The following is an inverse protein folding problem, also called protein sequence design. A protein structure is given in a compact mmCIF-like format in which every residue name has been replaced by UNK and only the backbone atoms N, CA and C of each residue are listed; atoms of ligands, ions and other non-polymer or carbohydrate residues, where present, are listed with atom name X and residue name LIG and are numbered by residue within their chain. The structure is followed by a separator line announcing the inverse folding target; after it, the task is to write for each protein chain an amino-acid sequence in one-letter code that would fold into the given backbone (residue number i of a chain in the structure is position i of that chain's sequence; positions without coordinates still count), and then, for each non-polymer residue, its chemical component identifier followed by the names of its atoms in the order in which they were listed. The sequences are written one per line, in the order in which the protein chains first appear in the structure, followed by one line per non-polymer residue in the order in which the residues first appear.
data_IF_618028944807
#
_entry.id   IF_618028944807
#
_cell.length_a   1.000
_cell.length_b   1.000
_cell.length_c   1.000
_cell.angle_alpha   90.00
_cell.angle_beta   90.00
_cell.angle_gamma   90.00
#
_symmetry.space_group_name_H-M   'P 1'
#
loop_
_entity.id
_entity.type
_entity.pdbx_description
1 polymer ?
#
# COMPACT_ATOMS: atom_id res chain seq x y z
N UNK A 1 -7.42 -5.29 -42.76
CA UNK A 1 -7.83 -6.90 -42.52
C UNK A 1 -7.80 -6.83 -40.70
N UNK A 2 -6.54 -6.56 -40.08
CA UNK A 2 -6.38 -6.94 -38.77
C UNK A 2 -7.37 -6.10 -38.02
N UNK A 3 -7.47 -5.03 -38.07
CA UNK A 3 -8.25 -3.95 -37.45
C UNK A 3 -9.74 -3.88 -36.78
N UNK A 4 -10.88 -5.00 -37.33
CA UNK A 4 -11.85 -5.45 -37.30
C UNK A 4 -12.33 -6.43 -36.23
N UNK A 5 -11.39 -7.18 -35.58
CA UNK A 5 -11.47 -8.53 -34.75
C UNK A 5 -11.03 -7.73 -33.67
N UNK A 6 -10.32 -6.81 -33.84
CA UNK A 6 -9.97 -6.15 -31.88
C UNK A 6 -10.89 -5.37 -31.16
N UNK A 7 -11.90 -4.78 -32.28
CA UNK A 7 -12.79 -4.16 -32.00
C UNK A 7 -14.07 -4.97 -30.94
N UNK A 8 -13.94 -6.24 -30.73
CA UNK A 8 -14.99 -6.78 -29.72
C UNK A 8 -14.44 -6.91 -27.95
N UNK A 9 -13.59 -6.03 -28.35
CA UNK A 9 -13.36 -6.54 -26.07
C UNK A 9 -13.32 -5.32 -25.26
N UNK A 10 -13.84 -4.52 -26.01
CA UNK A 10 -14.47 -3.10 -25.15
C UNK A 10 -16.18 -2.89 -25.15
N UNK A 11 -16.64 -2.35 -24.56
CA UNK A 11 -18.37 -1.72 -24.56
C UNK A 11 -18.46 -0.87 -25.79
N UNK A 12 -19.19 -1.01 -26.38
CA UNK A 12 -19.63 0.06 -27.48
C UNK A 12 -19.79 1.55 -27.09
N UNK A 13 -20.70 1.45 -26.08
CA UNK A 13 -21.21 2.57 -25.36
C UNK A 13 -19.47 3.59 -24.99
N UNK A 14 -19.00 2.76 -24.43
CA UNK A 14 -17.58 3.62 -23.85
C UNK A 14 -16.76 3.91 -24.55
N UNK A 15 -16.98 3.34 -25.85
CA UNK A 15 -15.88 3.85 -26.83
C UNK A 15 -16.65 4.96 -27.76
N UNK A 16 -17.52 5.26 -27.56
CA UNK A 16 -18.42 5.88 -28.08
C UNK A 16 -18.04 7.04 -27.13
N UNK A 17 -18.43 7.00 -25.97
CA UNK A 17 -18.51 8.42 -25.21
C UNK A 17 -16.63 9.04 -25.22
N UNK A 18 -15.88 7.88 -25.16
CA UNK A 18 -14.57 8.56 -25.08
C UNK A 18 -14.02 9.20 -26.19
N UNK A 19 -15.08 8.71 -28.00
CA UNK A 19 -14.53 10.00 -29.07
C UNK A 19 -15.28 10.90 -28.91
N UNK A 20 -16.21 10.94 -28.37
CA UNK A 20 -17.09 11.94 -27.97
C UNK A 20 -16.34 12.99 -26.75
N UNK A 21 -15.52 12.36 -26.51
CA UNK A 21 -15.05 12.65 -24.57
C UNK A 21 -13.54 13.30 -25.43
N UNK A 22 -12.90 12.93 -26.22
CA UNK A 22 -11.40 13.20 -26.86
C UNK A 22 -11.15 13.76 -28.25
N UNK A 23 -12.51 13.57 -28.73
CA UNK A 23 -12.48 14.32 -30.28
C UNK A 23 -11.21 14.05 -31.12
N UNK A 24 -10.25 14.80 -31.49
CA UNK A 24 -9.26 14.64 -32.50
C UNK A 24 -8.09 13.42 -31.86
N UNK A 25 -7.94 13.20 -30.36
CA UNK A 25 -7.18 12.43 -29.68
C UNK A 25 -7.55 11.11 -29.77
N UNK A 26 -8.84 10.82 -29.72
CA UNK A 26 -9.37 9.31 -29.69
C UNK A 26 -8.72 8.59 -30.71
N UNK A 27 -8.39 8.53 -31.68
CA UNK A 27 -7.48 7.66 -32.45
C UNK A 27 -6.29 7.14 -31.89
N UNK A 28 -5.73 8.35 -31.12
CA UNK A 28 -4.18 8.15 -30.52
C UNK A 28 -4.42 7.31 -29.08
N UNK A 29 -5.66 7.68 -28.45
CA UNK A 29 -6.18 6.77 -27.22
C UNK A 29 -6.89 5.20 -27.36
N UNK A 30 -7.14 5.48 -28.62
CA UNK A 30 -7.42 4.09 -28.92
C UNK A 30 -6.58 2.89 -29.42
N UNK A 31 -5.88 3.21 -30.45
CA UNK A 31 -4.28 2.85 -30.76
C UNK A 31 -3.48 2.29 -29.25
N UNK A 32 -3.81 3.23 -28.27
CA UNK A 32 -3.28 3.12 -26.72
C UNK A 32 -3.53 1.79 -25.99
N UNK A 33 -5.17 1.54 -26.29
CA UNK A 33 -5.47 0.35 -25.55
C UNK A 33 -5.05 -1.37 -26.12
N UNK A 34 -4.43 -1.09 -27.41
CA UNK A 34 -3.97 -2.18 -28.35
C UNK A 34 -2.15 -2.65 -27.80
N UNK A 35 -1.78 -1.57 -26.96
CA UNK A 35 -0.46 -1.59 -27.08
C UNK A 35 0.04 -2.50 -25.62
N UNK A 36 0.90 -2.98 -25.33
CA UNK A 36 1.21 -3.39 -24.56
C UNK A 36 1.56 -2.47 -22.93
N UNK A 37 1.05 -3.58 -21.93
CA UNK A 37 1.33 -2.45 -20.89
C UNK A 37 2.56 -2.67 -20.21
N UNK A 38 2.87 -1.22 -19.64
CA UNK A 38 4.48 -0.90 -18.63
C UNK A 38 3.77 -1.23 -17.77
N UNK A 39 4.79 -2.54 -17.48
CA UNK A 39 4.92 -2.93 -15.75
C UNK A 39 6.35 -1.79 -15.27
N UNK A 40 5.77 -1.72 -13.84
CA UNK A 40 6.27 -0.78 -12.57
C UNK A 40 6.54 -1.06 -11.60
N UNK A 41 7.36 -0.78 -10.84
CA UNK A 41 7.61 -0.91 -9.15
C UNK A 41 8.22 0.20 -8.56
N UNK A 42 7.52 0.07 -7.16
CA UNK A 42 7.89 1.48 -6.33
C UNK A 42 8.93 0.78 -5.19
N UNK A 43 10.00 1.26 -5.34
CA UNK A 43 11.52 1.26 -4.28
C UNK A 43 10.27 1.63 -2.99
N UNK A 44 10.57 0.55 -1.95
CA UNK A 44 10.71 0.87 -0.61
C UNK A 44 11.50 1.66 0.38
N UNK A 45 11.19 3.11 0.53
CA UNK A 45 12.30 3.72 1.18
C UNK A 45 12.59 3.36 2.38
N UNK A 46 11.66 2.78 3.25
CA UNK A 46 11.39 2.06 4.48
C UNK A 46 12.57 1.06 4.81
N UNK A 47 13.17 0.53 3.75
CA UNK A 47 13.97 -0.41 3.82
C UNK A 47 15.18 -0.26 2.93
N UNK A 48 15.23 0.31 2.25
CA UNK A 48 16.73 1.42 1.43
C UNK A 48 16.45 2.46 0.52
N UNK A 49 17.19 3.23 0.65
CA UNK A 49 17.07 4.56 -0.33
C UNK A 49 17.35 3.61 -1.95
N UNK A 50 16.50 5.00 -3.00
CA UNK A 50 16.54 4.48 -4.28
C UNK A 50 18.46 4.13 -5.31
N UNK A 51 19.16 5.28 -4.51
CA UNK A 51 20.63 4.80 -4.84
C UNK A 51 20.46 3.62 -4.33
N UNK A 52 20.87 3.06 -3.08
CA UNK A 52 21.22 2.18 -2.80
C UNK A 52 20.82 0.65 -3.06
N UNK A 53 19.35 0.85 -3.45
CA UNK A 53 18.83 -0.36 -4.50
C UNK A 53 19.36 -0.11 -5.94
N UNK A 54 19.71 0.80 -6.66
CA UNK A 54 20.33 0.85 -7.99
C UNK A 54 21.70 0.72 -7.60
N UNK A 55 22.24 0.28 -6.85
CA UNK A 55 23.73 -0.12 -6.64
C UNK A 55 23.90 -1.29 -6.59
N UNK A 56 22.79 -2.03 -5.80
CA UNK A 56 22.52 -3.39 -5.57
C UNK A 56 22.28 -4.75 -7.18
N UNK A 57 21.39 -3.79 -7.72
CA UNK A 57 21.04 -4.43 -8.46
C UNK A 57 21.22 -4.00 -10.31
N UNK A 58 21.77 -4.78 -11.34
CA UNK A 58 21.73 -4.93 -12.35
C UNK A 58 20.74 -4.77 -13.64
N UNK A 59 19.84 -4.27 -12.83
CA UNK A 59 18.40 -4.03 -13.34
C UNK A 59 18.21 -3.29 -14.57
N UNK A 60 17.97 -3.23 -15.54
CA UNK A 60 17.56 -2.10 -16.39
C UNK A 60 16.67 -1.11 -16.22
N UNK A 61 16.06 0.06 -15.62
CA UNK A 61 15.09 0.27 -15.16
C UNK A 61 15.16 1.78 -15.64
N UNK A 62 13.73 3.00 -16.50
CA UNK A 62 13.57 3.53 -16.61
C UNK A 62 12.85 4.68 -15.67
N UNK A 63 12.81 5.35 -15.03
CA UNK A 63 12.14 6.35 -14.10
C UNK A 63 10.94 6.15 -14.24
N UNK A 64 9.88 6.50 -13.51
CA UNK A 64 8.71 7.34 -13.49
C UNK A 64 8.87 8.74 -13.15
N UNK A 65 8.15 9.50 -14.05
CA UNK A 65 8.75 11.13 -14.06
C UNK A 65 8.15 11.89 -13.22
N UNK A 66 6.79 11.07 -12.47
CA UNK A 66 5.96 11.60 -11.39
C UNK A 66 6.18 10.61 -9.81
N UNK A 67 7.23 10.31 -10.03
CA UNK A 67 7.44 9.33 -8.93
C UNK A 67 8.86 8.71 -8.67
N UNK A 68 9.77 9.75 -8.25
CA UNK A 68 11.07 9.47 -7.59
C UNK A 68 11.58 7.91 -6.95
N UNK A 69 10.32 7.47 -6.32
CA UNK A 69 10.77 5.68 -6.15
C UNK A 69 10.40 4.98 -7.03
N UNK A 70 9.80 5.18 -8.35
CA UNK A 70 9.42 4.67 -9.30
C UNK A 70 9.85 4.11 -10.39
N UNK A 71 9.80 3.14 -11.10
CA UNK A 71 10.74 2.44 -11.91
C UNK A 71 10.41 1.39 -13.12
N UNK A 72 9.80 2.05 -14.24
CA UNK A 72 9.53 1.29 -15.16
C UNK A 72 10.73 -0.18 -15.23
N UNK A 73 9.95 -1.49 -15.46
CA UNK A 73 11.21 -2.41 -16.11
C UNK A 73 10.50 -3.38 -17.05
N UNK A 74 11.55 -4.17 -17.85
CA UNK A 74 11.14 -4.67 -19.12
C UNK A 74 10.69 -6.14 -18.59
N UNK A 75 10.53 -6.60 -19.58
CA UNK A 75 9.62 -8.31 -19.25
C UNK A 75 10.61 -9.46 -19.06
N UNK A 76 11.87 -9.60 -19.53
CA UNK A 76 13.42 -10.01 -18.64
C UNK A 76 13.18 -10.14 -17.13
N UNK A 77 12.66 -8.88 -16.25
CA UNK A 77 12.51 -9.19 -14.94
C UNK A 77 11.51 -9.20 -14.17
N UNK A 78 11.56 -10.20 -14.07
CA UNK A 78 10.38 -11.33 -12.92
C UNK A 78 10.49 -10.68 -11.66
N UNK A 79 10.29 -9.42 -10.91
CA UNK A 79 10.13 -9.06 -9.51
C UNK A 79 9.23 -9.55 -8.69
N UNK A 80 8.50 -10.07 -8.87
CA UNK A 80 6.85 -10.91 -7.99
C UNK A 80 8.12 -12.38 -8.14
N UNK A 81 9.04 -12.84 -8.73
CA UNK A 81 9.95 -13.63 -8.48
C UNK A 81 11.36 -14.03 -7.53
N UNK A 82 11.67 -12.74 -6.99
CA UNK A 82 12.78 -12.22 -6.90
C UNK A 82 12.99 -12.09 -5.31
N UNK A 83 13.74 -12.76 -4.61
CA UNK A 83 13.78 -12.53 -3.00
C UNK A 83 13.26 -11.37 -2.21
N UNK A 84 13.98 -10.47 -2.69
CA UNK A 84 13.85 -8.99 -2.83
C UNK A 84 11.89 -8.18 -2.88
N UNK A 85 11.47 -9.20 -3.43
CA UNK A 85 9.74 -8.55 -3.65
C UNK A 85 9.60 -9.85 -1.85
N UNK A 86 9.70 -10.78 -1.38
CA UNK A 86 9.68 -11.66 -0.24
C UNK A 86 10.21 -10.18 1.06
N UNK A 87 11.48 -9.77 0.83
CA UNK A 87 11.70 -8.90 1.78
C UNK A 87 11.26 -7.46 1.55
N UNK A 88 9.79 -6.87 0.68
CA UNK A 88 9.28 -6.38 0.87
C UNK A 88 10.28 -4.85 0.26
N UNK A 89 10.96 -5.26 -0.59
CA UNK A 89 12.59 -3.82 -0.80
C UNK A 89 11.75 -3.41 -2.02
N UNK A 90 10.13 -3.42 -2.59
CA UNK A 90 9.39 -3.02 -3.49
C UNK A 90 8.35 -2.85 -3.52
N UNK A 91 7.42 -2.59 -3.91
CA UNK A 91 5.95 -2.91 -4.57
C UNK A 91 5.49 -2.39 -5.98
N UNK A 92 5.15 -3.90 -6.43
CA UNK A 92 4.98 -4.18 -8.15
C UNK A 92 3.31 -2.43 -8.19
N UNK A 93 3.69 -2.31 -8.85
CA UNK A 93 2.61 -1.40 -8.96
C UNK A 93 2.15 -0.34 -10.49
N UNK A 94 1.18 0.12 -10.81
CA UNK A 94 0.60 0.49 -12.04
C UNK A 94 1.18 1.92 -12.10
N UNK A 95 2.25 2.17 -12.91
CA UNK A 95 2.67 4.42 -12.87
C UNK A 95 1.86 4.83 -12.42
N UNK A 96 0.51 5.31 -13.30
CA UNK A 96 -0.32 6.07 -12.95
C UNK A 96 -1.68 6.11 -11.51
N UNK A 97 -1.17 4.82 -11.23
CA UNK A 97 -2.19 4.67 -9.46
C UNK A 97 -0.63 4.80 -8.64
N UNK A 98 0.46 5.59 -9.15
CA UNK A 98 1.33 6.39 -8.15
C UNK A 98 1.50 7.58 -7.88
N UNK A 99 0.36 8.50 -8.71
CA UNK A 99 -0.16 9.85 -8.93
C UNK A 99 -0.69 10.29 -7.64
N UNK A 100 -2.15 9.86 -6.81
CA UNK A 100 -2.75 10.17 -6.34
C UNK A 100 -1.91 10.10 -4.74
N UNK A 101 -1.29 9.41 -4.24
CA UNK A 101 -0.60 9.15 -2.98
C UNK A 101 0.68 10.53 -2.97
N UNK A 102 1.20 10.56 -4.28
CA UNK A 102 2.55 11.80 -4.21
C UNK A 102 1.27 13.32 -3.99
N UNK A 103 0.07 13.23 -4.59
CA UNK A 103 -0.72 14.52 -4.38
C UNK A 103 -1.36 14.81 -3.22
N UNK A 104 -0.79 13.61 -2.32
CA UNK A 104 -1.66 13.39 -0.61
C UNK A 104 0.03 14.43 0.17
N UNK A 105 0.98 14.81 -0.30
CA UNK A 105 2.10 15.32 0.31
C UNK A 105 2.32 15.09 1.71
N UNK A 106 2.39 13.66 1.60
CA UNK A 106 2.51 13.12 2.85
C UNK A 106 3.66 13.85 3.53
N UNK A 107 3.87 13.80 5.03
CA UNK A 107 4.37 13.87 5.90
C UNK A 107 4.74 13.47 7.17
N UNK A 108 6.16 13.13 7.92
CA UNK A 108 6.70 12.32 9.09
C UNK A 108 5.17 13.31 10.07
N UNK A 109 4.59 12.31 10.76
CA UNK A 109 4.11 12.65 11.93
C UNK A 109 2.59 12.90 11.38
N UNK A 110 2.35 12.66 10.30
CA UNK A 110 0.77 12.72 9.69
C UNK A 110 -0.19 11.67 10.55
N UNK A 111 -1.54 12.18 10.58
CA UNK A 111 -2.77 10.87 11.08
C UNK A 111 -2.92 10.66 9.79
N UNK A 112 -2.94 9.71 9.10
CA UNK A 112 -3.83 9.52 7.58
C UNK A 112 -4.13 8.53 7.61
N UNK A 113 -5.71 8.35 7.01
CA UNK A 113 -6.65 7.26 6.42
C UNK A 113 -6.51 7.15 5.30
N UNK A 114 -6.47 6.18 4.76
CA UNK A 114 -6.51 4.91 3.45
C UNK A 114 -7.64 4.50 2.98
N UNK A 115 -8.60 5.14 3.04
CA UNK A 115 -10.45 4.71 3.55
C UNK A 115 -10.98 3.71 2.31
N UNK A 116 -10.21 3.16 1.16
CA UNK A 116 -10.55 2.24 0.32
C UNK A 116 -9.02 1.38 -0.35
N UNK A 117 -8.36 1.01 1.08
CA UNK A 117 -7.01 0.81 0.52
C UNK A 117 -6.85 -0.40 0.03
N UNK A 118 -7.55 -1.69 -0.03
CA UNK A 118 -6.60 -2.62 -1.24
C UNK A 118 -6.59 -2.39 -2.49
N UNK A 119 -5.42 -3.07 -2.87
CA UNK A 119 -4.47 -4.24 -1.98
C UNK A 119 -3.49 -3.42 -1.40
N UNK A 120 -3.17 -2.45 -1.23
CA UNK A 120 -1.97 -1.53 -0.49
C UNK A 120 -1.08 -0.67 -0.89
N UNK A 121 -1.43 -0.29 -2.34
CA UNK A 121 -0.39 0.18 -3.34
C UNK A 121 -0.31 1.39 -2.92
N UNK A 122 -1.54 2.21 -2.48
CA UNK A 122 -1.14 3.65 -2.00
C UNK A 122 -1.26 3.96 -0.92
N UNK A 123 -1.30 2.76 -0.27
CA UNK A 123 -0.92 2.39 1.75
C UNK A 123 0.25 2.48 1.71
N UNK A 124 0.61 1.42 0.99
CA UNK A 124 2.58 1.26 1.54
C UNK A 124 3.19 2.55 0.64
N UNK A 125 2.71 3.06 -0.16
CA UNK A 125 3.26 4.80 -0.81
C UNK A 125 3.05 5.25 0.50
N UNK A 126 2.22 5.68 1.09
CA UNK A 126 1.89 6.69 1.75
C UNK A 126 2.66 6.68 3.40
N UNK A 127 2.73 5.15 3.85
CA UNK A 127 3.46 4.84 4.71
C UNK A 127 5.15 4.89 4.38
N UNK A 128 5.44 4.93 3.12
CA UNK A 128 6.90 4.67 2.81
C UNK A 128 7.37 6.36 3.13
N UNK A 129 6.76 7.31 2.85
CA UNK A 129 6.59 9.37 2.95
C UNK A 129 6.11 9.23 4.46
N UNK A 130 5.70 8.60 5.16
CA UNK A 130 5.82 8.85 6.76
C UNK A 130 7.44 8.28 7.35
N UNK A 131 7.73 7.84 6.61
CA UNK A 131 9.27 7.69 7.58
C UNK A 131 9.30 6.75 8.69
N UNK A 132 7.78 5.65 9.13
CA UNK A 132 7.69 5.15 10.50
C UNK A 132 7.14 6.15 11.54
N UNK A 133 6.87 7.55 11.37
CA UNK A 133 6.40 8.57 12.23
C UNK A 133 5.06 8.53 12.05
N UNK A 134 4.29 9.06 12.94
CA UNK A 134 2.60 9.24 12.36
C UNK A 134 1.69 8.07 12.85
N UNK A 135 0.82 8.21 12.99
CA UNK A 135 -0.59 6.85 12.51
C UNK A 135 -1.18 6.96 10.60
N UNK A 136 -0.56 5.77 10.36
CA UNK A 136 -1.43 4.97 9.11
C UNK A 136 -2.95 4.61 9.32
N UNK A 137 -4.16 4.59 9.18
CA UNK A 137 -5.23 3.95 9.15
C UNK A 137 -5.62 3.38 7.71
N UNK A 138 -5.44 2.25 7.34
CA UNK A 138 -5.63 1.46 6.21
C UNK A 138 -7.40 1.10 6.45
N UNK A 139 -8.03 1.28 5.50
CA UNK A 139 -9.62 0.30 6.29
C UNK A 139 -9.94 -0.21 4.65
N UNK A 140 -10.50 -1.43 4.37
CA UNK A 140 -11.00 -1.85 3.35
C UNK A 140 -12.36 -2.69 3.52
N UNK A 141 -13.39 -2.27 3.09
CA UNK A 141 -14.98 -2.97 3.09
C UNK A 141 -15.20 -4.25 2.91
N UNK A 142 -14.61 -4.52 1.92
CA UNK A 142 -14.82 -6.55 1.53
C UNK A 142 -13.37 -7.21 2.71
N UNK A 143 -13.80 -8.23 3.41
CA UNK A 143 -12.52 -9.00 4.22
C UNK A 143 -11.77 -9.57 3.57
N UNK A 144 -12.07 -10.25 2.46
CA UNK A 144 -10.96 -11.20 1.75
C UNK A 144 -9.94 -10.08 1.02
N UNK A 145 -9.98 -9.00 1.10
CA UNK A 145 -9.26 -7.63 0.14
C UNK A 145 -8.48 -7.43 1.20
N UNK A 146 -9.16 -6.88 2.32
CA UNK A 146 -8.71 -6.00 3.76
C UNK A 146 -7.27 -7.17 3.81
N UNK A 147 -7.70 -8.66 3.98
CA UNK A 147 -6.64 -9.72 4.30
C UNK A 147 -5.67 -9.51 2.97
N UNK A 148 -5.57 -9.25 2.30
CA UNK A 148 -4.55 -8.72 0.90
C UNK A 148 -3.73 -7.70 1.68
N UNK A 149 -4.38 -6.75 1.70
CA UNK A 149 -4.27 -5.20 2.31
C UNK A 149 -3.01 -5.60 3.43
N UNK A 150 -3.53 -6.10 4.68
CA UNK A 150 -2.37 -6.86 5.85
C UNK A 150 -1.65 -6.90 5.45
N UNK A 151 -1.67 -8.33 4.34
CA UNK A 151 -0.50 -8.94 4.21
C UNK A 151 0.79 -8.23 3.62
N UNK A 152 0.11 -6.63 2.92
CA UNK A 152 1.09 -6.39 2.04
C UNK A 152 1.63 -5.20 3.28
N UNK A 153 0.96 -5.16 4.39
CA UNK A 153 1.51 -4.10 4.94
C UNK A 153 2.61 -4.78 5.77
N UNK A 154 2.55 -6.14 6.18
CA UNK A 154 3.00 -7.02 6.64
C UNK A 154 4.47 -7.05 6.02
N UNK A 155 4.40 -7.30 4.53
CA UNK A 155 5.33 -7.52 3.65
C UNK A 155 6.13 -6.72 3.60
N UNK A 156 5.97 -5.37 3.36
CA UNK A 156 6.62 -4.16 3.21
C UNK A 156 7.48 -3.77 4.61
N UNK A 157 6.87 -4.36 5.82
CA UNK A 157 7.33 -4.36 7.13
C UNK A 157 6.91 -3.05 7.67
N UNK A 158 5.94 -2.15 7.44
CA UNK A 158 5.25 -0.75 8.04
C UNK A 158 5.11 -1.49 9.81
N UNK A 159 5.31 -0.16 10.09
CA UNK A 159 5.34 -0.46 11.84
C UNK A 159 4.20 0.16 12.28
N UNK A 160 3.92 1.06 11.85
CA UNK A 160 3.03 2.52 12.20
C UNK A 160 1.39 2.55 11.27
N UNK A 161 0.77 1.29 11.21
CA UNK A 161 -0.26 1.35 10.35
C UNK A 161 -1.48 -0.17 11.11
N UNK A 162 -2.27 0.28 10.96
CA UNK A 162 -3.89 0.05 11.63
C UNK A 162 -4.99 -0.76 10.42
N UNK A 163 -4.93 -1.99 10.37
CA UNK A 163 -5.27 -2.80 9.14
C UNK A 163 -7.01 -2.44 9.64
N UNK A 164 -8.26 -2.34 9.26
CA UNK A 164 -9.45 -2.22 9.87
C UNK A 164 -10.14 -2.27 8.29
N UNK A 165 -11.54 -3.14 9.16
CA UNK A 165 -12.67 -4.04 8.02
C UNK A 165 -13.85 -3.36 8.19
N UNK A 166 -13.94 -1.94 8.14
CA UNK A 166 -15.38 -0.86 8.37
C UNK A 166 -15.96 -0.63 7.30
N UNK A 167 -17.23 -0.38 7.23
CA UNK A 167 -17.74 0.64 6.29
C UNK A 167 -17.55 2.38 6.47
N UNK A 168 -17.67 2.85 5.82
CA UNK A 168 -17.18 4.30 5.96
C UNK A 168 -18.16 5.04 6.72
N UNK A 169 -19.26 4.55 7.00
CA UNK A 169 -20.14 5.37 7.68
C UNK A 169 -19.56 5.11 9.22
N UNK A 170 -19.49 3.74 9.57
CA UNK A 170 -19.11 3.33 11.05
C UNK A 170 -17.52 4.04 11.04
N UNK A 171 -16.91 4.49 10.20
CA UNK A 171 -15.53 5.03 10.22
C UNK A 171 -15.83 6.79 11.15
N UNK A 172 -16.71 7.10 9.65
CA UNK A 172 -17.10 8.46 10.03
C UNK A 172 -17.51 8.90 11.50
N UNK A 173 -18.41 8.07 12.18
CA UNK A 173 -19.07 8.45 13.42
C UNK A 173 -18.36 7.75 14.36
N UNK A 174 -17.03 7.01 14.32
CA UNK A 174 -15.52 6.83 15.04
C UNK A 174 -14.74 7.97 14.95
N UNK A 175 -14.31 8.83 14.35
CA UNK A 175 -13.60 9.51 13.89
C UNK A 175 -13.42 10.86 13.04
N UNK A 176 -14.56 11.54 13.68
CA UNK A 176 -14.83 12.95 13.35
C UNK A 176 -13.96 13.82 13.32
N UNK A 177 -13.25 14.20 12.36
CA UNK A 177 -12.40 15.22 12.16
C UNK A 177 -10.83 14.83 12.79
N UNK A 178 -10.77 13.29 12.44
CA UNK A 178 -9.12 13.07 12.82
C UNK A 178 -8.22 13.09 12.10
N UNK A 179 -8.21 13.09 10.75
CA UNK A 179 -7.55 12.89 9.90
C UNK A 179 -6.50 14.35 9.48
N UNK A 180 -5.66 14.29 9.71
CA UNK A 180 -4.85 15.38 8.45
C UNK A 180 -5.23 15.50 7.11
N UNK A 181 -4.82 13.88 6.81
CA UNK A 181 -4.64 13.33 5.18
C UNK A 181 -5.68 12.49 4.87
N UNK A 182 -6.40 12.34 4.11
CA UNK A 182 -7.10 11.21 3.63
C UNK A 182 -7.09 10.97 1.89
N UNK A 183 -6.74 10.09 2.17
CA UNK A 183 -7.23 8.86 1.00
C UNK A 183 -7.84 8.39 0.67
N UNK A 184 -8.89 8.42 -0.73
CA UNK A 184 -9.73 7.83 -1.56
C UNK A 184 -9.85 7.10 -2.60
N UNK A 185 -8.94 6.22 -2.73
CA UNK A 185 -9.11 5.31 -4.32
C UNK A 185 -10.29 4.50 -3.96
N UNK A 186 -11.52 5.52 -4.64
CA UNK A 186 -12.63 4.60 -4.63
C UNK A 186 -13.24 3.98 -5.59
N UNK A 187 -13.69 2.73 -4.73
CA UNK A 187 -14.50 1.84 -5.19
C UNK A 187 -15.27 2.57 -7.15
N UNK A 188 -14.93 1.84 -8.12
CA UNK A 188 -15.18 2.55 -9.19
C UNK A 188 -15.48 1.91 -10.88
N UNK A 189 -16.18 1.89 -12.02
CA UNK A 189 -16.86 1.22 -13.14
C UNK A 189 -15.12 0.44 -13.73
N UNK A 190 -13.79 1.45 -13.21
CA UNK A 190 -12.82 0.51 -13.58
C UNK A 190 -12.23 0.23 -15.23
N UNK A 191 -12.55 1.22 -15.82
CA UNK A 191 -12.08 1.75 -17.32
C UNK A 191 -10.67 1.31 -17.50
N UNK A 192 -9.79 2.20 -16.57
CA UNK A 192 -8.84 2.08 -16.72
C UNK A 192 -7.70 0.97 -16.60
N UNK A 193 -8.74 -0.16 -16.07
CA UNK A 193 -8.29 -1.90 -16.05
C UNK A 193 -8.87 -2.79 -17.15
N UNK A 194 -9.63 -2.02 -18.12
CA UNK A 194 -10.28 -3.08 -19.30
C UNK A 194 -8.50 -4.12 -20.07
N UNK A 195 -7.61 -3.57 -20.03
CA UNK A 195 -6.24 -3.87 -20.96
C UNK A 195 -5.69 -5.17 -19.43
N UNK A 196 -6.34 -4.62 -18.07
CA UNK A 196 -5.60 -5.81 -17.37
C UNK A 196 -6.50 -6.83 -16.87
N UNK A 197 -7.93 -6.93 -17.00
CA UNK A 197 -8.80 -7.64 -16.75
C UNK A 197 -10.07 -7.77 -17.75
N UNK A 198 -10.27 -8.67 -18.78
CA UNK A 198 -11.07 -8.30 -19.56
C UNK A 198 -12.47 -8.89 -19.18
N UNK A 199 -12.79 -9.46 -18.08
CA UNK A 199 -13.81 -9.84 -17.20
C UNK A 199 -14.45 -8.05 -16.87
N UNK A 200 -13.80 -7.31 -16.59
CA UNK A 200 -14.35 -5.42 -16.21
C UNK A 200 -14.52 -5.59 -17.75
N UNK A 201 -14.77 -5.57 -18.88
CA UNK A 201 -15.26 -4.79 -19.97
C UNK A 201 -16.77 -5.41 -19.94
N UNK A 202 -16.43 -6.78 -19.96
CA UNK A 202 -17.52 -7.40 -19.43
C UNK A 202 -18.77 -7.57 -18.43
N UNK A 203 -18.52 -6.76 -17.58
CA UNK A 203 -19.30 -6.37 -16.35
C UNK A 203 -19.84 -4.81 -16.71
N UNK A 204 -18.92 -3.97 -17.35
CA UNK A 204 -19.67 -3.09 -17.14
C UNK A 204 -20.63 -2.35 -18.04
N UNK A 205 -21.12 -1.08 -17.73
CA UNK A 205 -22.56 -0.30 -17.89
C UNK A 205 -22.45 0.72 -17.84
N UNK A 206 -23.58 1.46 -18.19
CA UNK A 206 -23.28 2.96 -18.10
C UNK A 206 -24.36 2.78 -16.39
N UNK A 207 -25.16 2.03 -16.50
CA UNK A 207 -25.96 1.82 -15.08
C UNK A 207 -24.98 1.47 -14.03
N UNK A 208 -23.98 0.93 -14.29
CA UNK A 208 -22.71 0.48 -13.49
C UNK A 208 -21.60 2.16 -12.84
N UNK A 209 -21.59 2.63 -14.08
CA UNK A 209 -21.11 3.74 -14.12
C UNK A 209 -21.79 4.89 -13.10
N UNK A 210 -23.26 4.73 -13.06
CA UNK A 210 -24.05 5.74 -12.25
C UNK A 210 -24.28 5.14 -10.60
N UNK A 211 -23.92 3.91 -10.72
CA UNK A 211 -24.19 3.21 -9.52
C UNK A 211 -22.52 3.53 -8.46
N UNK A 212 -21.97 3.65 -9.37
CA UNK A 212 -20.43 3.80 -9.16
C UNK A 212 -20.29 4.89 -8.15
N UNK A 213 -21.04 6.50 -9.30
CA UNK A 213 -21.20 7.26 -9.14
C UNK A 213 -21.96 7.70 -7.59
N UNK A 214 -22.86 7.22 -7.42
CA UNK A 214 -23.72 7.27 -6.26
C UNK A 214 -23.53 6.43 -4.69
N UNK A 215 -22.52 5.88 -5.36
CA UNK A 215 -21.52 5.16 -4.13
C UNK A 215 -20.14 6.54 -3.63
N UNK A 216 -19.82 6.61 -4.88
CA UNK A 216 -18.51 7.82 -4.26
C UNK A 216 -19.20 8.95 -3.62
N UNK A 217 -20.52 9.56 -3.83
CA UNK A 217 -20.80 10.31 -2.99
C UNK A 217 -21.22 10.26 -1.73
N UNK A 218 -21.82 9.26 -1.28
CA UNK A 218 -21.47 8.53 0.30
C UNK A 218 -20.19 8.45 0.58
N UNK A 219 -19.07 7.70 0.06
CA UNK A 219 -17.57 7.67 0.53
C UNK A 219 -17.09 8.75 0.76
N UNK A 220 -17.37 10.02 -0.12
CA UNK A 220 -16.73 11.37 -0.07
C UNK A 220 -17.20 11.94 1.07
N UNK A 221 -18.54 12.16 1.28
CA UNK A 221 -19.42 12.71 2.48
C UNK A 221 -18.68 12.40 3.87
N UNK A 222 -18.67 10.68 3.80
CA UNK A 222 -17.67 9.86 5.00
C UNK A 222 -16.26 10.82 5.40
N UNK A 223 -15.78 10.86 4.54
CA UNK A 223 -14.32 11.31 4.38
C UNK A 223 -14.34 12.89 4.81
N UNK A 224 -15.07 13.29 4.39
CA UNK A 224 -14.93 15.16 4.75
C UNK A 224 -15.57 15.00 6.00
N UNK A 225 -16.15 14.12 6.81
CA UNK A 225 -16.54 14.24 8.45
C UNK A 225 -15.31 13.57 9.34
N UNK A 226 -14.41 12.97 8.14
CA UNK A 226 -13.40 12.66 9.43
C UNK A 226 -12.30 12.92 8.65
N UNK A 227 -12.15 14.25 8.01
CA UNK A 227 -11.51 15.69 7.83
C UNK A 227 -11.32 16.52 8.68
N UNK A 228 -10.23 16.55 9.31
CA UNK A 228 -10.05 18.07 10.12
C UNK A 228 -10.23 19.11 9.46
N UNK A 229 -10.73 20.15 10.12
CA UNK A 229 -10.22 21.39 9.31
C UNK A 229 -9.08 21.94 8.91
N UNK A 230 -8.54 22.82 7.78
CA UNK A 230 -7.17 22.83 7.10
C UNK A 230 -6.40 21.30 6.86
N UNK A 231 -7.48 20.60 6.83
CA UNK A 231 -6.89 18.99 6.13
C UNK A 231 -7.01 18.99 4.51
N UNK A 232 -5.72 17.92 4.36
CA UNK A 232 -6.28 17.66 2.77
C UNK A 232 -6.22 16.29 2.16
N UNK A 233 -7.49 15.91 1.49
CA UNK A 233 -7.81 14.96 0.92
C UNK A 233 -7.83 14.93 -0.46
N UNK A 234 -7.22 13.21 -1.39
CA UNK A 234 -7.17 13.17 -2.48
C UNK A 234 -8.48 11.96 -2.41
N UNK A 235 -8.72 12.18 -3.66
CA UNK A 235 -9.75 11.86 -4.46
C UNK A 235 -9.60 11.15 -5.69
N UNK A 236 -9.95 9.81 -5.99
CA UNK A 236 -9.27 9.11 -7.07
C UNK A 236 -10.07 8.22 -7.82
N UNK A 237 -9.97 8.09 -8.89
CA UNK A 237 -10.27 6.53 -9.39
C UNK A 237 -9.45 6.06 -10.69
N UNK A 238 -9.62 4.72 -11.23
CA UNK A 238 -9.12 4.16 -12.50
C UNK A 238 -10.11 3.93 -13.62
N UNK A 239 -11.11 5.21 -13.68
CA UNK A 239 -12.15 5.19 -14.65
C UNK A 239 -11.81 6.44 -15.46
N UNK A 240 -12.74 6.67 -16.41
CA UNK A 240 -12.85 7.98 -17.33
C UNK A 240 -14.09 8.52 -17.69
N UNK A 241 -14.86 7.79 -17.05
CA UNK A 241 -16.16 8.41 -16.38
C UNK A 241 -16.48 9.49 -16.09
N UNK A 242 -16.88 10.49 -16.44
CA UNK A 242 -17.03 11.89 -16.30
C UNK A 242 -18.01 11.68 -15.23
N UNK A 243 -18.71 10.49 -14.93
CA UNK A 243 -19.84 11.52 -13.80
C UNK A 243 -19.15 11.02 -12.45
N UNK A 244 -18.69 9.83 -12.73
CA UNK A 244 -17.13 9.20 -11.65
C UNK A 244 -15.85 10.32 -10.78
N UNK A 245 -15.98 10.74 -12.18
CA UNK A 245 -14.72 11.40 -11.94
C UNK A 245 -14.95 13.57 -11.27
N UNK A 246 -15.04 14.18 -12.38
CA UNK A 246 -15.49 15.44 -11.89
C UNK A 246 -16.78 15.65 -11.44
N UNK A 247 -17.83 14.36 -12.20
CA UNK A 247 -19.20 14.89 -11.46
C UNK A 247 -19.22 14.82 -10.53
N UNK A 248 -18.24 13.66 -9.63
CA UNK A 248 -18.27 13.53 -8.19
C UNK A 248 -17.74 14.28 -7.40
N UNK A 249 -16.38 14.96 -8.21
CA UNK A 249 -15.85 16.24 -6.85
C UNK A 249 -16.90 17.08 -7.61
N UNK A 250 -17.61 18.16 -8.45
CA UNK A 250 -18.44 18.73 -8.23
C UNK A 250 -19.75 18.67 -7.19
N UNK A 251 -20.30 17.12 -7.36
CA UNK A 251 -21.49 17.12 -6.55
C UNK A 251 -21.05 17.70 -5.14
N UNK A 252 -20.05 17.05 -4.38
CA UNK A 252 -19.24 16.90 -3.74
C UNK A 252 -18.90 18.67 -2.76
N UNK A 253 -18.74 19.03 -3.99
CA UNK A 253 -18.13 20.53 -3.47
C UNK A 253 -19.41 21.74 -3.07
N UNK A 254 -20.70 20.97 -3.89
CA UNK A 254 -21.92 21.93 -4.09
C UNK A 254 -22.48 21.26 -2.57
N UNK A 255 -21.78 20.59 -1.57
CA UNK A 255 -22.43 19.85 -0.98
C UNK A 255 -21.82 20.29 0.40
N UNK A 256 -20.44 20.73 0.10
CA UNK A 256 -19.27 21.16 1.21
C UNK A 256 -18.71 22.15 0.88
N UNK A 257 -19.18 23.51 0.73
CA UNK A 257 -18.65 24.69 0.46
C UNK A 257 -17.22 25.57 0.63
N UNK A 258 -17.42 24.70 2.26
CA UNK A 258 -15.80 25.50 2.81
C UNK A 258 -14.83 24.18 1.92
N UNK A 259 -15.07 23.25 1.60
CA UNK A 259 -14.15 22.66 0.83
C UNK A 259 -13.87 22.91 -0.50
N UNK A 260 -12.47 23.10 -1.18
CA UNK A 260 -11.89 23.88 -2.45
C UNK A 260 -10.88 22.97 -3.02
N UNK A 261 -10.75 22.52 -4.49
CA UNK A 261 -9.76 21.76 -5.37
C UNK A 261 -8.13 22.56 -4.78
N UNK A 262 -7.44 22.02 -4.78
CA UNK A 262 -6.15 22.46 -4.38
C UNK A 262 -5.07 21.83 -5.69
N UNK A 263 -4.06 22.40 -5.59
CA UNK A 263 -2.96 21.74 -6.72
C UNK A 263 -2.37 20.54 -6.44
N UNK A 264 -2.08 19.91 -7.35
CA UNK A 264 -2.03 18.40 -7.29
C UNK A 264 -0.34 18.33 -7.21
N UNK A 265 -0.23 17.75 -8.21
CA UNK A 265 1.26 17.10 -8.67
C UNK A 265 1.12 17.41 -10.61
N UNK A 266 2.56 18.04 -11.14
CA UNK A 266 2.48 17.84 -12.43
C UNK A 266 3.54 17.31 -13.32
N UNK A 267 3.25 16.99 -14.12
CA UNK A 267 4.35 16.20 -14.79
C UNK A 267 3.70 16.07 -16.54
N UNK A 268 4.70 15.78 -17.56
CA UNK A 268 4.44 15.55 -18.73
C UNK A 268 3.19 14.45 -18.97
N UNK A 269 2.37 15.41 -20.14
CA UNK A 269 1.45 14.05 -20.44
C UNK A 269 -0.21 14.04 -19.43
N UNK A 270 0.09 14.90 -18.56
CA UNK A 270 -0.88 15.47 -17.23
C UNK A 270 -1.85 16.19 -17.77
N UNK A 271 -3.31 15.97 -17.74
CA UNK A 271 -4.43 16.74 -18.22
C UNK A 271 -4.83 17.52 -17.03
N UNK A 272 -4.53 18.84 -16.94
CA UNK A 272 -5.89 19.37 -16.07
C UNK A 272 -6.75 19.79 -16.18
N UNK A 273 -7.96 19.34 -15.66
CA UNK A 273 -9.23 20.66 -16.10
C UNK A 273 -9.18 21.88 -15.26
N UNK A 274 -10.15 22.73 -15.72
CA UNK A 274 -10.26 24.17 -15.31
C UNK A 274 -9.90 24.11 -14.30
N UNK A 275 -10.89 22.99 -13.14
CA UNK A 275 -10.69 23.51 -11.83
C UNK A 275 -9.32 23.06 -11.33
N UNK A 276 -8.25 22.31 -11.95
CA UNK A 276 -7.11 21.46 -11.52
C UNK A 276 -7.25 20.10 -11.07
N UNK A 277 -8.09 19.24 -11.81
CA UNK A 277 -8.31 17.73 -11.12
C UNK A 277 -7.52 16.95 -12.44
N UNK A 278 -6.82 15.85 -12.13
CA UNK A 278 -5.82 15.85 -12.98
C UNK A 278 -6.56 14.39 -13.82
N UNK A 279 -6.12 13.82 -14.93
CA UNK A 279 -6.58 12.61 -16.04
C UNK A 279 -5.01 12.90 -16.37
N UNK A 280 -4.85 11.20 -16.17
CA UNK A 280 -4.04 10.58 -17.25
C UNK A 280 -4.79 9.45 -17.75
N UNK A 281 -4.34 9.71 -19.07
CA UNK A 281 -4.66 8.79 -20.15
C UNK A 281 -3.61 8.16 -20.86
N UNK A 282 -4.30 6.75 -21.25
CA UNK A 282 -2.72 6.33 -21.32
C UNK A 282 -2.43 6.35 -22.99
N UNK A 283 -2.83 7.36 -23.97
CA UNK A 283 -2.10 7.27 -24.99
C UNK A 283 -1.22 9.12 -24.72
N UNK A 284 -1.21 9.50 -23.87
CA UNK A 284 -0.48 10.51 -23.02
C UNK A 284 0.98 10.45 -22.11
N UNK A 285 0.51 9.32 -21.63
CA UNK A 285 1.53 8.67 -20.19
C UNK A 285 1.58 7.42 -20.50
N UNK A 286 3.42 7.17 -20.04
CA UNK A 286 3.21 5.17 -20.04
C UNK A 286 2.27 5.03 -18.59
N UNK A 287 1.49 4.36 -18.67
CA UNK A 287 0.55 4.01 -17.60
C UNK A 287 -0.85 3.73 -18.16
N UNK A 288 -2.19 2.99 -17.51
CA UNK A 288 -3.31 2.42 -17.62
C UNK A 288 -4.24 3.69 -17.63
N UNK A 289 -4.37 4.74 -17.03
CA UNK A 289 -4.56 5.83 -16.93
C UNK A 289 -5.44 6.26 -15.29
N UNK A 290 -5.59 7.62 -14.65
CA UNK A 290 -6.45 7.68 -13.41
C UNK A 290 -7.06 8.76 -13.43
N UNK A 291 -7.49 8.93 -12.47
CA UNK A 291 -8.13 10.66 -12.09
C UNK A 291 -7.94 11.35 -10.97
N UNK A 292 -7.45 12.14 -10.41
CA UNK A 292 -7.46 12.72 -9.33
C UNK A 292 -7.57 14.09 -8.78
N UNK A 293 -8.47 14.19 -7.70
CA UNK A 293 -8.75 15.60 -7.21
C UNK A 293 -8.10 16.17 -6.40
N UNK A 294 -7.50 17.04 -6.06
CA UNK A 294 -6.74 17.26 -4.16
C UNK A 294 -7.76 18.26 -3.84
N UNK A 295 -8.26 17.51 -2.60
CA UNK A 295 -8.97 18.75 -2.18
C UNK A 295 -8.82 19.43 -0.33
N UNK A 296 -8.81 20.85 -0.42
CA UNK A 296 -9.03 21.07 1.09
C UNK A 296 -9.84 21.35 1.76
N UNK A 297 -10.25 21.13 3.02
CA UNK A 297 -11.06 22.15 3.67
C UNK A 297 -10.63 23.11 4.70
N UNK A 298 -11.47 23.96 4.55
CA UNK A 298 -10.79 25.48 5.08
C UNK A 298 -11.16 25.34 6.67
N UNK A 299 -10.23 26.22 7.08
CA UNK A 299 -10.46 26.33 8.88
C UNK A 299 -8.79 25.68 9.47
N UNK A 300 -8.83 25.97 10.38
CA UNK A 300 -7.58 25.48 11.13
C UNK A 300 -7.91 24.14 12.43
N UNK A 301 -6.77 22.94 12.34
CA UNK A 301 -7.24 22.67 13.64
C UNK A 301 -5.92 21.12 13.00
N UNK A 302 -6.06 20.30 14.61
CA UNK A 302 -4.70 19.29 14.31
C UNK A 302 -5.48 18.22 14.36
N UNK A 303 -4.98 16.99 13.76
CA UNK A 303 -5.30 15.67 14.04
C UNK A 303 -5.25 14.74 14.99
N UNK A 304 -6.15 14.09 15.46
CA UNK A 304 -6.26 13.43 16.79
C UNK A 304 -7.17 12.41 17.16
N UNK A 305 -7.04 11.49 17.87
CA UNK A 305 -8.15 10.75 18.47
C UNK A 305 -8.57 11.10 20.26
N UNK A 306 -9.87 11.51 20.25
CA UNK A 306 -10.42 11.28 21.62
C UNK A 306 -10.06 10.68 22.95
N UNK A 307 -9.74 8.94 22.16
CA UNK A 307 -9.57 7.75 22.73
C UNK A 307 -8.72 7.00 22.15
N UNK A 308 -7.55 7.29 22.81
CA UNK A 308 -5.99 6.32 22.87
C UNK A 308 -6.25 5.14 23.36
N UNK A 309 -5.53 4.32 22.88
CA UNK A 309 -5.46 2.71 23.40
C UNK A 309 -4.20 2.87 25.03
N UNK A 310 -4.30 1.99 25.44
CA UNK A 310 -3.11 1.97 26.17
C UNK A 310 -2.41 0.51 26.51
N UNK A 311 -1.34 0.67 26.30
CA UNK A 311 -0.35 -0.58 26.32
C UNK A 311 -0.37 -1.56 27.67
N UNK A 312 -0.49 -2.65 27.59
CA UNK A 312 0.16 -3.27 28.73
C UNK A 312 1.20 -3.19 28.98
N UNK A 313 1.47 -3.23 30.53
CA UNK A 313 2.73 -3.35 31.56
C UNK A 313 3.49 -4.29 30.84
N UNK A 314 4.76 -3.71 30.38
CA UNK A 314 5.69 -4.61 30.12
C UNK A 314 6.54 -5.94 30.78
N UNK A 315 6.16 -5.20 32.04
CA UNK A 315 6.33 -6.52 33.03
C UNK A 315 5.30 -7.95 33.31
N UNK A 316 4.44 -7.43 32.08
CA UNK A 316 2.94 -8.52 32.09
C UNK A 316 3.49 -9.66 30.86
N UNK A 317 4.85 -9.78 30.17
CA UNK A 317 5.05 -10.42 28.93
C UNK A 317 6.91 -10.59 29.35
N UNK A 318 7.16 -11.43 30.08
CA UNK A 318 8.69 -11.61 30.46
C UNK A 318 9.60 -12.69 29.49
N UNK A 319 8.57 -13.13 28.84
CA UNK A 319 9.12 -13.75 28.01
C UNK A 319 9.79 -13.09 26.86
N UNK A 320 8.93 -12.36 26.24
CA UNK A 320 9.36 -11.15 25.22
C UNK A 320 10.33 -10.33 25.49
N UNK A 321 10.45 -10.03 26.77
CA UNK A 321 11.53 -8.86 27.39
C UNK A 321 12.93 -9.98 27.12
N UNK A 322 12.51 -10.97 27.76
CA UNK A 322 13.97 -11.91 27.82
C UNK A 322 14.12 -11.83 26.15
N UNK A 323 13.42 -12.16 25.44
CA UNK A 323 13.44 -12.72 24.03
C UNK A 323 14.24 -11.09 23.70
N UNK A 324 13.63 -10.23 23.57
CA UNK A 324 14.58 -8.43 23.19
C UNK A 324 15.90 -8.56 23.76
N UNK A 325 16.46 -9.04 25.10
CA UNK A 325 17.59 -8.89 25.75
C UNK A 325 18.25 -9.87 25.31
N UNK A 326 18.22 -11.01 24.67
CA UNK A 326 19.12 -12.05 24.02
C UNK A 326 19.28 -12.10 22.66
N UNK A 327 18.35 -11.42 22.00
CA UNK A 327 17.98 -11.20 20.29
C UNK A 327 18.36 -9.97 19.51
N UNK A 328 17.78 -8.79 20.40
CA UNK A 328 18.19 -7.33 19.53
C UNK A 328 18.85 -6.49 20.64
N UNK A 329 18.69 -5.48 19.39
CA UNK A 329 19.90 -4.65 20.35
C UNK A 329 19.57 -3.62 20.87
N UNK A 330 18.30 -3.25 20.35
CA UNK A 330 17.43 -2.01 21.18
C UNK A 330 15.85 -2.50 20.86
N UNK A 331 15.43 -1.81 22.28
CA UNK A 331 13.57 -2.49 22.10
C UNK A 331 13.57 -1.43 21.10
N UNK A 332 12.20 -2.49 20.27
CA UNK A 332 11.25 -1.36 19.57
C UNK A 332 10.50 -0.71 20.37
N UNK A 333 10.46 0.76 19.93
CA UNK A 333 9.78 1.74 20.77
C UNK A 333 7.94 1.88 20.55
N UNK A 334 7.09 1.88 21.16
CA UNK A 334 5.69 2.26 21.12
C UNK A 334 5.65 1.17 22.55
N UNK A 335 3.66 1.49 22.25
CA UNK A 335 3.12 1.12 23.52
C UNK A 335 2.67 -0.68 22.75
N UNK A 336 2.93 -1.79 23.56
CA UNK A 336 2.74 -3.07 23.15
C UNK A 336 1.04 -3.34 23.88
N UNK A 337 0.28 -4.20 22.99
CA UNK A 337 -0.62 -4.53 23.10
C UNK A 337 -0.68 -6.36 22.91
N UNK A 338 -1.93 -6.93 23.84
CA UNK A 338 -1.97 -8.04 23.53
C UNK A 338 -3.46 -8.69 23.36
N UNK A 339 -3.35 -9.66 22.64
CA UNK A 339 -4.50 -10.20 22.42
C UNK A 339 -4.77 -11.41 22.00
N UNK A 340 -4.86 -12.15 23.45
CA UNK A 340 -5.33 -13.20 23.40
C UNK A 340 -3.53 -13.53 23.81
N UNK A 341 -2.63 -14.25 23.04
CA UNK A 341 -1.35 -14.74 22.94
C UNK A 341 -0.57 -13.78 22.15
N UNK A 342 -1.03 -13.42 21.39
CA UNK A 342 -0.05 -11.83 20.13
C UNK A 342 -0.01 -11.26 20.89
N UNK A 343 1.43 -10.52 20.76
CA UNK A 343 1.50 -9.45 21.00
C UNK A 343 1.89 -8.11 19.56
N UNK A 344 1.38 -7.01 20.20
CA UNK A 344 1.23 -6.07 19.04
C UNK A 344 2.66 -4.68 19.55
N UNK A 345 3.06 -4.48 18.62
CA UNK A 345 3.32 -2.90 18.84
C UNK A 345 3.17 -1.65 18.06
N UNK A 346 2.43 -0.63 18.84
CA UNK A 346 1.54 0.46 18.21
C UNK A 346 2.29 1.91 18.26
N UNK A 347 2.48 2.87 17.62
CA UNK A 347 2.79 4.03 17.58
C UNK A 347 1.94 4.47 19.21
N UNK A 348 2.21 5.48 19.80
CA UNK A 348 1.78 6.43 20.91
C UNK A 348 0.87 7.21 20.78
N UNK A 349 -0.37 7.47 20.85
CA UNK A 349 -1.62 8.34 20.16
C UNK A 349 -2.39 7.00 19.78
N UNK A 350 -2.35 6.27 19.52
CA UNK A 350 -2.80 5.73 18.65
C UNK A 350 -4.43 5.37 19.42
N UNK A 351 -5.53 4.48 17.86
CA UNK A 351 -7.15 5.49 18.34
C UNK A 351 -7.54 4.32 19.11
N UNK A 352 -8.50 4.23 20.42
CA UNK A 352 -8.90 2.77 21.01
C UNK A 352 -9.58 2.09 19.93
N UNK A 353 -9.44 1.08 19.98
CA UNK A 353 -9.37 -0.10 19.05
C UNK A 353 -11.56 -1.07 19.44
N UNK A 354 -11.87 -0.76 20.89
CA UNK A 354 -12.74 -1.27 20.77
C UNK A 354 -13.94 -0.86 20.26
N UNK A 355 -15.29 -1.56 19.46
CA UNK A 355 -15.47 -1.93 18.64
C UNK A 355 -15.65 -1.75 17.68
N UNK A 356 -14.07 -1.80 17.44
CA UNK A 356 -13.79 -1.79 15.73
C UNK A 356 -13.33 -3.26 15.47
N UNK A 357 -13.41 -3.90 13.88
CA UNK A 357 -13.23 -5.08 13.07
C UNK A 357 -11.51 -4.68 13.18
N UNK A 358 -10.89 -5.00 13.63
CA UNK A 358 -9.46 -4.65 13.60
C UNK A 358 -8.73 -6.11 12.98
N UNK A 359 -8.11 -6.03 11.91
CA UNK A 359 -7.17 -7.49 11.39
C UNK A 359 -5.75 -7.22 11.36
N UNK A 360 -5.29 -5.36 11.73
CA UNK A 360 -3.99 -5.65 12.30
C UNK A 360 -3.44 -4.54 13.28
N UNK A 361 -2.99 -4.54 14.21
CA UNK A 361 -3.07 -3.59 15.22
C UNK A 361 -1.87 -2.83 15.25
N UNK A 362 -1.24 -2.53 14.42
CA UNK A 362 -0.09 -1.98 14.57
C UNK A 362 0.83 -3.08 14.16
N UNK A 363 2.72 -3.25 14.45
CA UNK A 363 3.40 -4.27 14.29
C UNK A 363 3.65 -5.48 14.89
N UNK A 364 3.06 -6.61 14.17
CA UNK A 364 2.88 -8.05 15.45
C UNK A 364 4.74 -7.93 15.46
N UNK A 365 4.44 -8.53 17.09
CA UNK A 365 5.91 -8.99 17.41
C UNK A 365 5.85 -10.12 17.72
N UNK A 366 4.83 -10.82 18.10
CA UNK A 366 5.23 -12.41 17.82
C UNK A 366 3.92 -12.86 19.10
N UNK A 367 3.96 -14.24 19.38
CA UNK A 367 3.48 -15.08 20.22
C UNK A 367 4.22 -15.64 21.18
N UNK A 368 3.32 -15.43 22.85
CA UNK A 368 3.63 -15.79 24.09
C UNK A 368 3.25 -17.41 24.11
N UNK A 369 4.28 -18.27 24.36
CA UNK A 369 4.37 -19.71 24.57
C UNK A 369 4.58 -19.91 26.08
N UNK A 370 4.21 -20.82 26.35
CA UNK A 370 5.10 -21.59 27.40
C UNK A 370 6.10 -21.47 27.83
N UNK A 371 7.31 -20.56 28.60
CA UNK A 371 8.10 -20.04 29.12
C UNK A 371 9.01 -19.80 28.19
N UNK A 372 8.32 -19.44 26.59
CA UNK A 372 9.39 -18.65 25.64
C UNK A 372 8.60 -17.62 24.92
N UNK A 373 9.09 -16.92 24.10
CA UNK A 373 8.22 -16.33 22.80
C UNK A 373 8.67 -16.55 21.28
N UNK A 374 7.88 -16.61 20.88
CA UNK A 374 8.21 -16.81 19.33
C UNK A 374 7.66 -15.58 18.35
N UNK A 375 8.92 -15.25 17.72
CA UNK A 375 8.96 -13.58 17.01
C UNK A 375 8.09 -14.19 15.70
N UNK A 376 7.44 -12.83 15.49
CA UNK A 376 6.49 -13.07 14.26
C UNK A 376 7.63 -12.80 12.99
N UNK A 377 6.94 -13.05 11.82
CA UNK A 377 7.41 -12.96 10.53
C UNK A 377 7.33 -11.17 10.26
N UNK A 378 6.11 -11.03 10.79
CA UNK A 378 5.93 -9.53 10.56
C UNK A 378 7.12 -8.14 11.27
N UNK A 379 7.85 -8.69 12.45
CA UNK A 379 8.91 -8.47 13.34
C UNK A 379 9.83 -8.26 12.45
N UNK A 380 10.36 -9.55 11.95
CA UNK A 380 11.70 -9.89 11.29
C UNK A 380 11.42 -8.87 10.14
N UNK A 381 10.04 -9.00 9.19
CA UNK A 381 10.44 -8.06 7.96
C UNK A 381 10.65 -6.49 8.55
N UNK A 382 10.15 -5.76 9.71
CA UNK A 382 10.02 -4.61 10.35
C UNK A 382 11.44 -4.07 10.41
N UNK A 383 12.57 -5.19 10.76
CA UNK A 383 13.84 -4.96 11.13
C UNK A 383 15.09 -4.79 10.36
N UNK A 384 15.63 -4.24 10.44
CA UNK A 384 17.13 -3.35 10.10
C UNK A 384 18.25 -4.80 10.53
N UNK A 385 19.15 -5.21 9.43
CA UNK A 385 20.41 -6.06 10.24
C UNK A 385 21.19 -5.73 11.13
N UNK A 386 21.23 -4.43 11.18
CA UNK A 386 21.79 -3.86 12.65
C UNK A 386 21.33 -3.84 13.95
N UNK A 387 20.34 -4.24 13.71
CA UNK A 387 19.02 -4.65 14.75
C UNK A 387 19.14 -5.57 15.74
N UNK A 388 19.58 -6.56 15.39
CA UNK A 388 20.05 -7.62 15.65
C UNK A 388 21.21 -8.09 16.14
N UNK A 389 21.24 -8.88 17.18
CA UNK A 389 22.58 -9.62 18.04
C UNK A 389 22.87 -10.73 16.71
N UNK A 390 22.33 -11.57 16.14
CA UNK A 390 22.41 -12.76 15.00
C UNK A 390 21.75 -12.57 13.77
N UNK A 391 22.66 -12.27 12.70
CA UNK A 391 22.20 -11.99 11.36
C UNK A 391 22.62 -13.67 10.70
N UNK A 392 22.06 -13.95 9.82
CA UNK A 392 22.62 -14.70 8.84
C UNK A 392 22.02 -14.20 7.48
N UNK A 393 23.14 -13.45 6.60
CA UNK A 393 23.56 -12.87 5.29
C UNK A 393 22.99 -13.79 4.04
N UNK A 394 22.31 -14.44 3.45
CA UNK A 394 22.47 -14.75 2.01
C UNK A 394 22.61 -13.84 1.08
N UNK A 395 23.07 -14.63 0.00
CA UNK A 395 23.11 -13.73 -1.51
C UNK A 395 21.48 -14.30 -2.03
N UNK A 396 21.08 -12.92 -2.66
CA UNK A 396 19.76 -13.36 -3.53
C UNK A 396 20.08 -14.64 -4.79
N UNK A 397 21.41 -14.93 -5.33
CA UNK A 397 21.55 -16.15 -6.03
C UNK A 397 22.10 -17.31 -5.41
N UNK A 398 22.06 -17.04 -4.02
CA UNK A 398 22.43 -18.33 -3.23
C UNK A 398 21.41 -19.58 -2.83
N UNK A 399 22.26 -20.86 -2.91
CA UNK A 399 20.87 -21.97 -2.71
C UNK A 399 20.77 -21.77 -1.53
N UNK A 400 20.89 -20.95 -0.09
CA UNK A 400 20.37 -20.99 0.87
C UNK A 400 18.98 -20.18 0.68
N UNK A 401 18.73 -19.27 0.32
CA UNK A 401 18.16 -18.05 0.10
C UNK A 401 16.83 -19.23 -0.40
N UNK A 402 17.08 -20.53 -1.83
CA UNK A 402 15.71 -20.37 -1.99
C UNK A 402 15.22 -21.59 -1.24
N UNK A 403 16.27 -22.61 -0.58
CA UNK A 403 16.10 -23.20 0.43
C UNK A 403 15.09 -23.03 1.74
N UNK A 404 15.47 -21.62 1.83
CA UNK A 404 14.67 -20.69 3.31
C UNK A 404 13.17 -20.97 2.37
N UNK A 405 13.07 -19.74 1.79
CA UNK A 405 11.99 -19.29 0.71
C UNK A 405 11.43 -20.83 0.39
N UNK A 406 11.97 -22.28 0.53
CA UNK A 406 10.71 -23.31 0.26
C UNK A 406 10.52 -23.83 1.38
N UNK A 407 11.17 -23.20 2.34
CA UNK A 407 10.85 -23.40 3.97
C UNK A 407 12.09 -24.81 4.27
N UNK A 408 12.90 -24.91 3.61
CA UNK A 408 13.98 -25.90 3.74
C UNK A 408 14.85 -25.62 5.02
N UNK A 409 15.73 -26.62 5.50
CA UNK A 409 16.58 -26.44 6.47
C UNK A 409 18.00 -26.11 5.85
N UNK A 410 19.02 -25.47 5.89
CA UNK A 410 20.26 -25.20 5.41
C UNK A 410 21.08 -25.23 6.66
N UNK A 411 23.14 -25.61 6.71
CA UNK A 411 23.96 -25.39 7.06
C UNK A 411 24.17 -23.98 7.47
N UNK A 412 24.34 -23.53 8.82
CA UNK A 412 24.90 -22.06 8.78
C UNK A 412 26.13 -22.69 10.12
N UNK A 413 27.07 -21.86 10.54
CA UNK A 413 27.56 -21.49 11.41
C UNK A 413 27.13 -20.52 12.06
N UNK A 414 27.85 -20.71 13.63
CA UNK A 414 27.43 -19.44 14.35
C UNK A 414 26.75 -20.29 15.84
N UNK A 415 26.47 -19.43 16.56
CA UNK A 415 26.00 -19.79 18.19
C UNK A 415 24.76 -20.34 18.10
N UNK A 416 24.26 -20.90 19.01
CA UNK A 416 22.95 -21.74 18.94
C UNK A 416 21.66 -20.33 19.05
N UNK A 417 20.58 -20.02 18.63
CA UNK A 417 20.28 -18.84 18.83
C UNK A 417 18.73 -18.55 17.52
N UNK A 418 18.15 -17.92 18.14
CA UNK A 418 17.40 -17.29 16.66
C UNK A 418 18.40 -16.16 15.60
N UNK A 419 17.98 -16.15 14.60
CA UNK A 419 19.24 -15.14 13.80
C UNK A 419 17.79 -14.92 12.91
N UNK A 420 18.37 -13.46 12.65
CA UNK A 420 17.47 -12.27 12.06
C UNK A 420 17.96 -13.07 9.94
N UNK A 421 16.99 -13.51 9.50
CA UNK A 421 17.68 -14.00 7.56
C UNK A 421 17.26 -12.76 7.13
N UNK A 422 18.41 -12.59 6.30
CA UNK A 422 18.85 -11.27 5.32
C UNK A 422 18.88 -11.90 3.68
N UNK A 423 18.69 -11.22 3.49
CA UNK A 423 18.85 -11.50 2.19
C UNK A 423 19.36 -9.89 1.38
N UNK A 424 21.01 -9.60 0.93
CA UNK A 424 21.82 -8.68 0.34
C UNK A 424 21.49 -7.55 1.45
N UNK A 425 21.89 -7.96 2.35
CA UNK A 425 21.37 -6.85 3.24
C UNK A 425 19.73 -6.54 4.45
N UNK A 426 18.48 -6.98 3.41
CA UNK A 426 17.13 -6.87 3.61
C UNK A 426 17.14 -7.94 4.09
N UNK A 427 16.12 -7.79 5.62
CA UNK A 427 15.40 -9.02 6.09
C UNK A 427 13.89 -9.36 5.89
N UNK A 428 14.35 -10.58 5.78
CA UNK A 428 12.94 -11.71 5.11
C UNK A 428 12.86 -12.94 5.78
N UNK A 429 12.90 -12.74 6.94
CA UNK A 429 12.15 -13.27 7.87
C UNK A 429 13.46 -14.30 9.36
N UNK A 430 12.73 -14.98 10.04
CA UNK A 430 13.36 -15.67 11.44
C UNK A 430 13.90 -16.93 10.45
N UNK A 431 15.01 -17.24 11.58
CA UNK A 431 15.12 -18.99 11.19
C UNK A 431 15.89 -19.18 12.91
N UNK A 432 16.25 -20.32 13.35
CA UNK A 432 16.77 -20.82 14.89
C UNK A 432 17.93 -21.75 14.49
N UNK A 433 18.99 -21.41 14.89
CA UNK A 433 20.17 -22.32 15.09
C UNK A 433 20.05 -23.55 16.36
N UNK A 434 20.39 -24.44 15.50
CA UNK A 434 20.78 -25.44 16.38
C UNK A 434 21.47 -26.58 15.90
N UNK A 435 22.71 -27.01 16.34
CA UNK A 435 23.58 -28.16 16.03
C UNK A 435 23.84 -27.79 14.38
N UNK A 436 24.62 -27.08 14.08
CA UNK A 436 24.99 -26.37 12.80
C UNK A 436 23.88 -26.67 11.74
N UNK A 437 22.48 -26.44 11.96
CA UNK A 437 21.34 -26.78 11.03
C UNK A 437 20.47 -25.50 11.41
N UNK A 438 20.37 -24.01 10.40
CA UNK A 438 19.33 -23.36 10.54
C UNK A 438 18.08 -23.98 10.11
N UNK A 439 16.95 -24.20 11.53
CA UNK A 439 15.82 -24.94 11.28
C UNK A 439 14.43 -23.28 10.64
N UNK A 440 14.60 -23.68 9.51
CA UNK A 440 13.27 -22.39 8.96
C UNK A 440 12.35 -21.92 9.88
N UNK A 441 11.67 -20.84 9.92
CA UNK A 441 10.72 -20.00 10.45
C UNK A 441 10.37 -19.45 9.70
N UNK A 442 10.06 -19.87 7.91
CA UNK A 442 9.48 -18.84 7.18
C UNK A 442 8.07 -18.94 7.23
N UNK A 443 6.66 -18.48 7.22
CA UNK A 443 5.79 -18.65 7.14
C UNK A 443 5.16 -19.93 5.61
N UNK A 444 4.51 -21.12 6.31
CA UNK A 444 4.01 -21.90 5.75
C UNK A 444 3.20 -21.80 4.20
N UNK A 445 2.33 -20.82 5.13
CA UNK A 445 1.58 -20.26 3.69
C UNK A 445 2.51 -18.94 2.17
N UNK A 446 3.60 -18.81 2.94
CA UNK A 446 4.57 -17.62 2.03
C UNK A 446 5.34 -18.72 1.27
N UNK A 447 5.71 -19.89 1.22
CA UNK A 447 6.33 -20.83 0.97
C UNK A 447 6.53 -20.81 -0.49
N UNK A 448 7.45 -20.51 -0.92
CA UNK A 448 7.42 -20.55 -2.91
C UNK A 448 7.69 -22.11 -3.60
N UNK A 449 7.31 -22.27 -4.69
CA UNK A 449 7.32 -23.49 -5.07
C UNK A 449 8.37 -23.63 -6.23
N UNK A 450 8.60 -22.31 -6.83
CA UNK A 450 9.78 -21.89 -7.69
C UNK A 450 10.05 -20.66 -7.57
N UNK A 451 11.75 -20.55 -7.26
CA UNK A 451 12.46 -19.93 -7.52
C UNK A 451 13.13 -19.66 -8.72
N UNK A 452 13.68 -18.33 -9.02
CA UNK A 452 14.52 -18.19 -10.36
C UNK A 452 15.62 -18.07 -9.81
#
# INVERSE_FOLDING_TARGET
MHSEQENNSFPAEFLERMKEMLGEEYPAFFESLGQERQQSFRVNTGKTSVSEFLQQTDWKLKPVPWCETGFYYGKEIRPGKHPYHNAGVYYIQEPSAMVPAECLKVQPGDIILDLCAAPGGKSTQIAAAMKGEGILICNEIHPARAKILSENIERMGIKNALVLNETPEQLAERFPGCFDKIMVDAPCSGEGMFRKNEEAGNEWSLDNVKLCANRQDGILDCAYEMLRPGGRMVYSTCTFAPEEDEGSVHRFLERHPDCQIAEGIDSEGFIHDKEGCIRLFPHKIEGEGHFAAVITKAGEGYGGFGLTEKGIKEKDCPEYLSFVKENLKEKPQGAVLKFGEQLYLMPEGFPALKGLKVLRPGLHLGTLKKNRFEPSHALALAMQPQEAFHVAMLSSGSQEIRQYLMGQTFSWGGEKGWYLICVDGYSIGWGKLAGGIMKNHYPKGLRMVDII
#
